data_IF_336519998543
#
_entry.id   IF_336519998543
#
_cell.length_a   1.000
_cell.length_b   1.000
_cell.length_c   1.000
_cell.angle_alpha   90.00
_cell.angle_beta   90.00
_cell.angle_gamma   90.00
#
_symmetry.space_group_name_H-M   'P 1'
#
loop_
_entity.id
_entity.type
_entity.pdbx_description
1 polymer ?
#
# COMPACT_ATOMS: atom_id res chain seq x y z
N UNK A 1 6.43 19.50 11.86
CA UNK A 1 5.48 17.79 12.00
C UNK A 1 5.43 17.46 10.97
N UNK A 2 5.27 16.58 10.47
CA UNK A 2 5.37 15.73 9.11
C UNK A 2 3.63 16.19 8.99
N UNK A 3 3.51 16.71 8.19
CA UNK A 3 1.74 17.10 8.01
C UNK A 3 0.82 16.04 6.52
N UNK A 4 0.20 15.28 7.21
CA UNK A 4 -0.51 14.18 6.08
C UNK A 4 -2.13 14.95 5.76
N UNK A 5 -2.02 15.83 4.28
CA UNK A 5 -3.00 16.34 3.66
C UNK A 5 -3.70 15.59 2.68
N UNK A 6 -4.35 14.28 3.63
CA UNK A 6 -5.60 13.72 2.94
C UNK A 6 -7.03 14.28 3.20
N UNK A 7 -7.55 14.55 2.30
CA UNK A 7 -9.10 15.04 2.24
C UNK A 7 -9.52 13.71 1.76
N UNK A 8 -10.56 13.20 2.02
CA UNK A 8 -11.08 12.13 1.80
C UNK A 8 -12.67 12.08 0.87
N UNK A 9 -13.09 12.70 1.22
CA UNK A 9 -14.22 13.89 -0.18
C UNK A 9 -13.89 14.18 -0.89
N UNK A 10 -12.40 14.47 -1.61
CA UNK A 10 -12.53 15.00 -2.62
C UNK A 10 -12.81 13.71 -4.01
N UNK A 11 -13.46 14.20 -4.69
CA UNK A 11 -13.93 13.43 -6.21
C UNK A 11 -13.48 13.42 -7.14
N UNK A 12 -12.57 14.18 -7.44
CA UNK A 12 -11.43 14.37 -8.38
C UNK A 12 -10.03 14.71 -8.26
N UNK A 13 -8.79 14.72 -8.97
CA UNK A 13 -7.91 15.13 -8.47
C UNK A 13 -7.63 16.07 -7.23
N UNK A 14 -6.45 16.03 -6.53
CA UNK A 14 -6.27 16.39 -5.28
C UNK A 14 -5.09 16.38 -5.62
N UNK A 15 -4.15 17.83 -5.33
CA UNK A 15 -2.60 17.79 -5.00
C UNK A 15 -2.00 17.04 -3.54
N UNK A 16 -2.93 17.87 -3.15
CA UNK A 16 -3.19 17.77 -1.74
C UNK A 16 -3.33 16.11 -1.15
N UNK A 17 -3.93 15.11 -1.99
CA UNK A 17 -3.81 14.04 -1.74
C UNK A 17 -3.24 13.03 -2.40
N UNK A 18 -2.42 13.01 -3.79
CA UNK A 18 -1.32 12.90 -4.22
C UNK A 18 -0.50 13.09 -3.66
N UNK A 19 -0.01 14.08 -2.47
CA UNK A 19 1.42 14.70 -1.89
C UNK A 19 1.36 13.33 -0.73
N UNK A 20 -0.29 13.32 0.19
CA UNK A 20 -0.05 12.39 1.16
C UNK A 20 -0.06 11.06 0.42
N UNK A 21 -0.25 10.51 -0.48
CA UNK A 21 0.04 9.06 -0.80
C UNK A 21 1.47 8.74 -1.61
N UNK A 22 1.96 10.50 -1.89
CA UNK A 22 3.12 9.40 -2.36
C UNK A 22 3.92 9.83 -1.04
N UNK A 23 3.57 10.12 -0.03
CA UNK A 23 4.52 9.96 1.56
C UNK A 23 4.11 8.90 2.14
N UNK A 24 3.05 8.55 1.65
CA UNK A 24 2.27 6.81 2.39
C UNK A 24 3.53 5.80 1.32
N UNK A 25 3.15 5.99 0.23
CA UNK A 25 4.48 4.69 -0.53
C UNK A 25 5.49 4.87 -0.59
N UNK A 26 6.16 6.49 0.04
CA UNK A 26 7.79 6.44 -0.02
C UNK A 26 7.97 5.69 1.55
N UNK A 27 7.04 5.70 2.95
CA UNK A 27 6.93 5.33 3.82
C UNK A 27 7.03 3.70 4.10
N UNK A 28 6.45 3.20 2.98
CA UNK A 28 6.10 1.70 2.74
C UNK A 28 7.17 1.04 2.66
N UNK A 29 8.67 2.03 2.29
CA UNK A 29 10.27 1.27 2.28
C UNK A 29 11.06 1.23 3.56
N UNK A 30 10.40 1.98 4.68
CA UNK A 30 10.76 2.22 6.05
C UNK A 30 10.16 0.85 6.76
N UNK A 31 11.07 0.20 8.12
CA UNK A 31 10.75 -0.62 8.74
C UNK A 31 9.43 -0.02 9.18
N UNK A 32 8.75 -1.41 9.79
CA UNK A 32 8.08 -1.40 10.54
C UNK A 32 7.80 -0.24 11.90
N UNK A 33 8.81 -0.22 12.78
CA UNK A 33 8.73 0.32 13.68
C UNK A 33 8.63 1.98 13.27
N UNK A 34 9.77 2.58 12.38
CA UNK A 34 9.07 3.87 11.91
C UNK A 34 7.81 4.16 11.20
N UNK A 35 7.15 3.00 10.58
CA UNK A 35 5.75 3.50 9.62
C UNK A 35 5.13 3.47 10.89
N UNK A 36 4.67 2.69 12.07
CA UNK A 36 3.76 2.94 13.46
C UNK A 36 4.08 4.20 13.60
N UNK A 37 5.34 4.69 14.19
CA UNK A 37 5.83 5.62 14.39
C UNK A 37 5.31 6.84 13.45
N UNK A 38 5.02 7.40 12.53
CA UNK A 38 5.48 8.04 11.14
C UNK A 38 3.52 8.16 10.79
N UNK A 39 2.19 7.57 11.25
CA UNK A 39 1.61 7.18 11.10
C UNK A 39 0.48 7.33 12.17
N UNK A 40 0.52 6.89 13.08
CA UNK A 40 0.24 6.83 14.59
C UNK A 40 0.50 8.38 15.29
N UNK A 41 1.76 8.88 15.14
CA UNK A 41 2.21 10.32 16.21
C UNK A 41 2.35 11.29 15.29
N UNK A 42 2.68 11.67 13.45
CA UNK A 42 2.78 12.78 12.84
C UNK A 42 1.69 12.63 11.91
N UNK A 43 0.73 11.71 11.02
CA UNK A 43 -0.26 11.71 10.64
C UNK A 43 -1.11 11.45 11.57
N UNK A 44 -1.64 11.35 12.73
CA UNK A 44 -2.78 11.50 13.17
C UNK A 44 -3.36 10.02 12.89
N UNK A 45 -3.29 8.89 12.65
CA UNK A 45 -3.99 7.81 12.44
C UNK A 45 -4.18 7.23 13.89
N UNK A 46 -5.24 6.56 13.50
CA UNK A 46 -5.69 5.55 14.96
C UNK A 46 -5.04 4.41 14.93
N UNK A 47 -4.91 3.69 14.19
CA UNK A 47 -4.27 2.82 14.17
C UNK A 47 -3.50 1.87 13.05
N UNK A 48 -2.58 1.55 13.20
CA UNK A 48 -1.43 0.77 11.88
C UNK A 48 -1.40 -0.41 12.10
N UNK A 49 -1.56 -1.57 10.99
CA UNK A 49 -1.19 -2.58 10.72
C UNK A 49 0.01 -3.14 9.72
N UNK A 50 0.66 -3.51 10.02
CA UNK A 50 1.97 -3.71 8.88
C UNK A 50 1.62 -5.05 8.47
N UNK A 51 1.91 -5.89 7.12
CA UNK A 51 2.02 -6.63 6.99
C UNK A 51 3.03 -7.38 5.89
N UNK A 52 3.28 -8.44 6.21
CA UNK A 52 5.02 -8.96 5.43
C UNK A 52 4.57 -10.48 5.08
N UNK A 53 4.62 -10.21 3.78
CA UNK A 53 4.49 -11.79 3.35
C UNK A 53 5.27 -12.11 1.60
N UNK A 54 6.43 -13.19 2.10
CA UNK A 54 7.15 -13.16 0.98
C UNK A 54 7.75 -12.20 0.39
N UNK A 55 8.17 -11.39 -0.26
CA UNK A 55 8.62 -9.59 -0.78
C UNK A 55 7.64 -8.85 -0.73
N UNK A 56 6.48 -8.75 -0.37
CA UNK A 56 5.47 -8.22 -0.21
C UNK A 56 5.08 -7.96 1.06
N UNK A 57 5.41 -6.25 0.95
CA UNK A 57 5.52 -5.22 2.50
C UNK A 57 4.25 -4.32 2.36
N UNK A 58 3.43 -4.15 2.89
CA UNK A 58 2.52 -3.25 3.20
C UNK A 58 2.38 -2.83 4.93
N UNK A 59 1.45 -1.83 4.32
CA UNK A 59 0.72 -1.09 6.08
C UNK A 59 -0.82 -0.92 5.80
N UNK A 60 -1.31 -0.71 6.52
CA UNK A 60 -2.86 -0.64 6.54
C UNK A 60 -2.98 0.59 7.68
N UNK A 61 -2.92 1.99 7.35
CA UNK A 61 -3.52 3.04 8.27
C UNK A 61 -4.70 3.70 8.51
N UNK A 62 -5.57 3.84 9.60
CA UNK A 62 -6.88 3.70 10.00
C UNK A 62 -7.16 4.97 10.52
N UNK A 63 -7.36 5.98 10.09
CA UNK A 63 -8.54 6.86 10.86
C UNK A 63 -9.91 7.06 11.07
N UNK A 64 -10.62 8.16 11.77
CA UNK A 64 -12.06 8.05 11.54
C UNK A 64 -12.72 8.08 10.39
N UNK A 65 -12.31 8.96 9.29
CA UNK A 65 -12.81 9.52 7.99
C UNK A 65 -11.98 8.64 6.75
N UNK A 66 -10.83 7.68 6.85
CA UNK A 66 -10.07 7.26 6.11
C UNK A 66 -9.41 6.32 6.32
N UNK A 67 -9.37 5.07 5.77
CA UNK A 67 -7.96 4.29 5.31
C UNK A 67 -7.23 3.91 4.37
N UNK A 68 -5.80 4.32 4.52
CA UNK A 68 -4.66 4.67 3.56
C UNK A 68 -4.42 3.00 3.55
N UNK A 69 -4.13 2.47 2.75
CA UNK A 69 -3.26 1.15 2.46
C UNK A 69 -2.10 1.63 1.38
N UNK A 70 -0.62 1.38 1.55
CA UNK A 70 0.13 1.72 1.00
C UNK A 70 1.49 0.37 1.46
N UNK A 71 2.08 0.08 -0.22
CA UNK A 71 2.30 -1.19 -0.37
C UNK A 71 3.96 -0.71 -0.85
N UNK A 72 4.94 -1.30 -0.37
CA UNK A 72 6.37 -1.40 -0.95
C UNK A 72 6.09 -1.49 -2.54
N UNK A 73 7.18 -0.51 -3.30
CA UNK A 73 7.41 -1.70 -4.33
C UNK A 73 9.04 -2.24 -4.28
N UNK A 74 9.38 -2.61 -6.01
CA UNK A 74 10.57 -3.43 -6.02
C UNK A 74 11.59 -1.85 -5.65
N UNK A 75 12.53 -2.38 -4.80
CA UNK A 75 13.74 -1.64 -4.35
C UNK A 75 15.31 -2.61 -5.57
N UNK A 76 15.82 -1.65 -6.28
CA UNK A 76 17.03 -2.02 -7.03
C UNK A 76 17.62 -3.06 -7.43
N UNK A 77 16.20 -3.78 -8.41
CA UNK A 77 16.37 -4.90 -9.81
C UNK A 77 16.17 -5.18 -10.70
N UNK A 78 16.35 -3.57 -11.06
CA UNK A 78 15.78 -3.20 -12.53
C UNK A 78 16.56 -4.22 -14.11
N UNK A 79 17.83 -4.60 -13.82
CA UNK A 79 18.08 -5.40 -14.13
C UNK A 79 17.81 -6.75 -14.06
N UNK A 80 17.48 -7.91 -13.39
CA UNK A 80 16.14 -8.36 -13.20
C UNK A 80 15.15 -8.54 -13.53
N UNK A 81 14.47 -7.05 -13.73
CA UNK A 81 12.88 -6.97 -14.34
C UNK A 81 13.42 -7.27 -16.11
N UNK A 82 14.28 -7.37 -16.41
CA UNK A 82 14.85 -7.29 -18.00
C UNK A 82 14.92 -8.50 -17.80
N UNK A 83 15.17 -9.37 -17.22
CA UNK A 83 15.87 -10.78 -17.55
C UNK A 83 15.07 -11.76 -17.39
N UNK A 84 14.34 -11.91 -15.95
CA UNK A 84 13.00 -12.17 -15.92
C UNK A 84 11.54 -11.41 -16.02
N UNK A 85 12.04 -11.25 -17.41
CA UNK A 85 10.64 -10.46 -18.24
C UNK A 85 9.24 -11.49 -17.93
N UNK A 86 8.97 -12.38 -16.45
CA UNK A 86 7.79 -12.64 -17.12
C UNK A 86 6.16 -11.54 -16.63
N UNK A 87 6.46 -11.02 -17.77
CA UNK A 87 4.87 -9.57 -18.18
C UNK A 87 4.30 -11.41 -18.66
N UNK A 88 3.77 -12.00 -17.99
CA UNK A 88 2.65 -12.91 -18.54
C UNK A 88 1.37 -12.41 -17.69
N UNK A 89 -0.14 -12.91 -18.70
CA UNK A 89 -0.97 -12.22 -18.11
C UNK A 89 -1.70 -13.32 -17.48
N UNK A 90 -2.29 -13.71 -16.40
CA UNK A 90 -3.48 -14.52 -15.97
C UNK A 90 -4.60 -13.83 -16.22
N UNK A 91 -5.57 -14.88 -15.54
CA UNK A 91 -6.39 -14.50 -15.32
C UNK A 91 -6.69 -14.33 -14.08
N UNK A 92 -7.50 -12.68 -14.43
CA UNK A 92 -7.58 -12.29 -12.97
C UNK A 92 -8.99 -12.35 -12.26
N UNK A 93 -9.24 -12.08 -10.79
CA UNK A 93 -10.56 -12.41 -10.42
C UNK A 93 -12.20 -11.70 -11.05
N UNK A 94 -11.22 -10.41 -11.55
CA UNK A 94 -12.56 -9.84 -12.01
C UNK A 94 -12.65 -10.06 -14.02
N UNK A 95 -12.10 -11.18 -14.13
CA UNK A 95 -12.57 -11.62 -15.28
C UNK A 95 -11.41 -11.17 -16.52
N UNK A 96 -11.06 -9.99 -16.18
CA UNK A 96 -9.55 -9.58 -17.32
C UNK A 96 -8.53 -10.04 -16.67
N UNK A 97 -7.32 -9.64 -17.69
CA UNK A 97 -6.05 -10.23 -17.63
C UNK A 97 -5.31 -9.42 -16.73
N UNK A 98 -4.36 -10.00 -16.23
CA UNK A 98 -3.53 -9.19 -14.87
C UNK A 98 -2.01 -9.68 -14.99
N UNK A 99 -0.62 -8.61 -14.87
CA UNK A 99 0.21 -9.33 -14.61
C UNK A 99 0.67 -10.35 -13.35
N UNK A 100 1.29 -11.43 -13.68
CA UNK A 100 1.25 -12.78 -13.07
C UNK A 100 2.18 -12.00 -11.39
N UNK A 101 3.00 -11.31 -11.74
CA UNK A 101 4.24 -10.78 -10.40
C UNK A 101 3.10 -10.41 -9.27
N UNK A 102 2.10 -9.36 -9.97
CA UNK A 102 1.69 -8.52 -9.51
C UNK A 102 0.24 -9.05 -8.64
N UNK A 103 -0.44 -10.13 -9.49
CA UNK A 103 -1.14 -10.93 -8.96
C UNK A 103 -0.54 -11.71 -7.45
N UNK A 104 0.15 -12.56 -8.08
CA UNK A 104 1.47 -13.37 -6.90
C UNK A 104 1.72 -12.68 -5.68
N UNK A 105 2.53 -11.27 -6.05
CA UNK A 105 2.62 -10.51 -4.88
C UNK A 105 1.40 -10.16 -3.91
N UNK A 106 0.40 -9.47 -4.62
CA UNK A 106 -0.92 -9.06 -3.88
C UNK A 106 -1.42 -10.53 -3.30
N UNK A 107 -1.77 -11.18 -3.73
CA UNK A 107 -2.05 -13.02 -3.31
C UNK A 107 -1.70 -13.23 -1.96
N UNK A 108 -0.32 -12.67 -1.52
CA UNK A 108 0.59 -13.39 -0.32
C UNK A 108 -0.13 -12.52 0.76
N UNK A 109 -0.67 -11.42 0.73
CA UNK A 109 -1.04 -10.52 1.65
C UNK A 109 -2.90 -10.43 1.88
N UNK A 110 -3.70 -11.10 0.56
CA UNK A 110 -4.93 -10.47 0.20
C UNK A 110 -5.39 -10.64 1.49
N UNK A 111 -5.63 -11.85 2.38
CA UNK A 111 -6.85 -12.40 3.21
C UNK A 111 -6.24 -11.54 4.15
N UNK A 112 -5.56 -11.10 4.76
CA UNK A 112 -5.20 -10.21 6.05
C UNK A 112 -5.57 -9.11 5.84
N UNK A 113 -5.15 -8.21 4.32
CA UNK A 113 -5.65 -7.22 4.03
C UNK A 113 -7.37 -6.77 3.61
N UNK A 114 -7.67 -7.62 3.22
CA UNK A 114 -9.42 -7.48 2.92
C UNK A 114 -10.15 -7.97 4.26
N UNK A 115 -9.71 -8.77 5.00
CA UNK A 115 -10.25 -8.80 7.03
C UNK A 115 -10.29 -7.25 7.56
N UNK A 116 -8.46 -6.99 7.95
CA UNK A 116 -8.33 -5.46 8.07
C UNK A 116 -9.13 -4.28 7.64
N UNK A 117 -9.56 -4.18 5.83
CA UNK A 117 -10.13 -3.05 5.81
C UNK A 117 -11.51 -3.17 6.05
N UNK A 118 -11.86 -4.76 6.19
CA UNK A 118 -13.77 -4.41 6.58
C UNK A 118 -14.15 -4.53 8.09
N UNK A 119 -12.42 -4.59 8.68
CA UNK A 119 -12.88 -4.68 10.13
C UNK A 119 -12.61 -2.86 10.16
N UNK A 120 -12.20 -1.85 9.76
CA UNK A 120 -12.33 -0.80 9.73
C UNK A 120 -13.12 -0.04 9.47
N UNK A 121 -14.74 -0.29 8.68
CA UNK A 121 -15.79 0.19 8.05
C UNK A 121 -16.50 -0.27 9.33
#
# INVERSE_FOLDING_TARGET
MPYFPLIPDAHGFSVSNAFALAQAAELAYADFAEIRRTTIRDWDFRECHCLEASETQAFVATRHDAIVVAMRGTESKLEDWVTDGNCSLVRGPLGGKVHAGFYEGLSHVWAELDDLVRQAT
#
